data_IF_126870688634
#
_entry.id   IF_126870688634
#
_cell.length_a   1.000
_cell.length_b   1.000
_cell.length_c   1.000
_cell.angle_alpha   90.00
_cell.angle_beta   90.00
_cell.angle_gamma   90.00
#
_symmetry.space_group_name_H-M   'P 1'
#
loop_
_entity.id
_entity.type
_entity.pdbx_description
1 polymer ?
#
# COMPACT_ATOMS: atom_id res chain seq x y z
N UNK A 1 -37.79 18.93 54.10
CA UNK A 1 -36.79 17.83 53.48
C UNK A 1 -36.76 17.59 52.00
N UNK A 2 -35.87 18.18 51.61
CA UNK A 2 -35.48 18.65 50.03
C UNK A 2 -34.85 17.19 49.55
N UNK A 3 -35.49 16.25 49.19
CA UNK A 3 -34.52 15.08 48.24
C UNK A 3 -34.36 15.65 46.76
N UNK A 4 -32.82 16.26 47.04
CA UNK A 4 -32.14 16.15 45.91
C UNK A 4 -31.64 15.68 44.60
N UNK A 5 -32.70 15.19 43.50
CA UNK A 5 -32.49 14.27 42.79
C UNK A 5 -31.14 14.43 41.64
N UNK A 6 -29.90 13.27 42.04
CA UNK A 6 -28.99 13.67 41.06
C UNK A 6 -29.10 12.96 39.78
N UNK A 7 -29.08 13.86 38.91
CA UNK A 7 -29.42 13.08 37.11
C UNK A 7 -28.09 12.75 36.84
N UNK A 8 -27.45 11.80 36.36
CA UNK A 8 -26.41 11.26 36.16
C UNK A 8 -26.49 11.16 34.52
N UNK A 9 -26.25 11.94 33.80
CA UNK A 9 -25.70 12.42 32.41
C UNK A 9 -24.66 11.49 32.26
N UNK A 10 -25.27 9.96 31.82
CA UNK A 10 -24.33 9.34 30.86
C UNK A 10 -23.70 9.83 29.59
N UNK A 11 -22.27 10.36 29.49
CA UNK A 11 -21.92 11.09 27.86
C UNK A 11 -21.52 9.29 27.68
N UNK A 12 -22.31 8.99 26.66
CA UNK A 12 -22.03 7.82 25.59
C UNK A 12 -20.69 8.85 24.55
N UNK A 13 -19.61 8.64 24.85
CA UNK A 13 -18.12 8.64 24.04
C UNK A 13 -18.58 7.72 23.07
N UNK A 14 -19.12 8.07 21.84
CA UNK A 14 -18.83 7.33 20.36
C UNK A 14 -17.24 7.77 19.93
N UNK A 15 -16.58 6.62 20.45
CA UNK A 15 -15.37 6.51 19.79
C UNK A 15 -15.43 5.96 18.26
N UNK A 16 -15.38 6.70 16.96
CA UNK A 16 -15.48 6.51 15.96
C UNK A 16 -14.10 6.02 15.41
N UNK A 17 -13.89 5.11 15.26
CA UNK A 17 -12.93 4.04 14.88
C UNK A 17 -12.65 4.66 13.26
N UNK A 18 -11.45 5.51 13.28
CA UNK A 18 -11.15 6.14 12.28
C UNK A 18 -10.08 4.89 11.84
N UNK A 19 -10.78 4.36 10.07
CA UNK A 19 -10.05 3.75 9.84
C UNK A 19 -8.85 4.55 9.38
N UNK A 20 -7.42 4.17 9.92
CA UNK A 20 -6.40 4.81 9.41
C UNK A 20 -5.45 4.44 8.25
N UNK A 21 -5.99 4.88 6.87
CA UNK A 21 -4.87 4.44 6.13
C UNK A 21 -3.58 3.89 6.49
N UNK A 22 -2.66 3.51 6.79
CA UNK A 22 -1.38 3.48 6.98
C UNK A 22 -0.65 3.99 6.33
N UNK A 23 0.05 4.92 6.24
CA UNK A 23 0.89 5.91 5.85
C UNK A 23 2.15 5.96 6.54
N UNK A 24 3.12 5.84 5.36
CA UNK A 24 4.26 5.88 5.87
C UNK A 24 5.45 7.10 5.23
N UNK A 25 5.41 8.13 6.61
CA UNK A 25 6.15 9.71 6.04
C UNK A 25 7.86 9.17 6.49
N UNK A 26 8.30 9.35 5.58
CA UNK A 26 9.90 9.43 5.15
C UNK A 26 10.13 11.12 4.60
N UNK A 27 11.18 12.09 5.44
CA UNK A 27 11.57 12.68 4.77
C UNK A 27 10.00 13.45 3.93
N UNK A 28 10.45 13.74 2.97
CA UNK A 28 9.65 14.97 1.77
C UNK A 28 8.70 13.53 0.92
N UNK A 29 8.62 12.24 1.23
CA UNK A 29 8.33 10.86 1.00
C UNK A 29 7.24 10.41 1.88
N UNK A 30 5.77 10.21 0.84
CA UNK A 30 5.08 9.35 1.94
C UNK A 30 4.08 8.54 0.94
N UNK A 31 4.45 7.07 1.77
CA UNK A 31 4.02 5.89 1.14
C UNK A 31 2.65 5.51 1.71
N UNK A 32 1.68 5.28 0.76
CA UNK A 32 0.43 5.77 1.81
C UNK A 32 -0.56 4.62 0.81
N UNK A 33 -0.68 3.75 2.09
CA UNK A 33 -2.08 2.21 1.64
C UNK A 33 -1.28 1.18 0.68
N UNK A 34 -0.29 0.98 0.98
CA UNK A 34 0.51 -0.35 0.05
C UNK A 34 -0.18 -1.83 0.47
N UNK A 35 -0.67 -2.20 -0.05
CA UNK A 35 -1.77 -3.66 -0.10
C UNK A 35 -1.59 -4.17 -1.90
N UNK A 36 -1.94 -5.63 -1.34
CA UNK A 36 -2.28 -6.50 -2.40
C UNK A 36 -3.55 -7.38 -1.78
N UNK A 37 -3.91 -8.16 -2.68
CA UNK A 37 -4.61 -8.74 -2.94
C UNK A 37 -4.17 -10.66 -2.26
N UNK A 38 -4.85 -11.28 -1.61
CA UNK A 38 -5.07 -12.31 -1.26
C UNK A 38 -4.60 -13.25 -2.26
N UNK A 39 -4.08 -14.32 -2.07
CA UNK A 39 -3.53 -15.41 -2.96
C UNK A 39 -3.79 -17.03 -2.29
N UNK A 40 -4.25 -17.73 -3.12
CA UNK A 40 -4.18 -18.71 -2.11
C UNK A 40 -3.13 -20.11 -3.35
N UNK A 41 -2.73 -19.60 -4.43
CA UNK A 41 -1.51 -19.89 -4.74
C UNK A 41 -0.37 -19.12 -4.73
N UNK A 42 0.50 -19.65 -4.30
CA UNK A 42 1.97 -19.11 -4.13
C UNK A 42 3.04 -18.99 -5.92
N UNK A 43 2.35 -20.10 -6.27
CA UNK A 43 2.93 -19.98 -7.45
C UNK A 43 2.38 -18.97 -8.88
N UNK A 44 1.62 -18.01 -8.26
CA UNK A 44 0.94 -17.03 -9.22
C UNK A 44 1.33 -15.75 -8.63
N UNK A 45 1.73 -15.08 -9.23
CA UNK A 45 2.08 -13.29 -9.20
C UNK A 45 1.15 -12.71 -8.61
N UNK A 46 1.65 -11.70 -7.53
CA UNK A 46 1.41 -10.64 -7.31
C UNK A 46 1.84 -9.34 -7.39
N UNK A 47 -0.08 -8.56 -7.15
CA UNK A 47 0.57 -7.08 -8.07
C UNK A 47 0.44 -6.38 -6.20
N UNK A 48 1.72 -5.59 -5.83
CA UNK A 48 1.55 -4.90 -4.77
C UNK A 48 1.31 -3.27 -5.26
N UNK A 49 0.15 -2.46 -4.93
CA UNK A 49 -0.28 -1.39 -4.91
C UNK A 49 -0.14 -0.22 -4.03
N UNK A 50 0.31 0.99 -4.38
CA UNK A 50 0.35 2.17 -3.29
C UNK A 50 0.33 3.05 -4.24
N UNK A 51 0.12 4.39 -3.11
CA UNK A 51 0.53 6.04 -3.58
C UNK A 51 1.59 6.40 -2.77
N UNK A 52 3.08 6.83 -4.13
CA UNK A 52 4.10 7.43 -3.34
C UNK A 52 3.65 8.59 -3.81
N UNK A 53 3.70 9.90 -2.41
CA UNK A 53 3.37 11.39 -2.57
C UNK A 53 4.61 11.65 -2.50
N UNK A 54 5.74 13.04 -3.14
CA UNK A 54 6.50 13.66 -2.86
C UNK A 54 6.30 15.20 -2.57
N UNK A 55 6.24 15.39 -1.54
CA UNK A 55 6.19 17.02 -0.77
C UNK A 55 7.16 17.84 -0.93
N UNK A 56 8.37 16.89 -1.69
CA UNK A 56 9.57 18.04 -1.45
C UNK A 56 9.30 18.93 -2.80
N UNK A 57 10.14 19.74 -3.22
CA UNK A 57 10.81 20.41 -3.93
C UNK A 57 11.82 20.03 -4.71
N UNK A 58 12.47 18.63 -4.89
CA UNK A 58 12.95 18.27 -5.49
C UNK A 58 12.43 16.66 -6.10
N UNK A 59 12.49 16.45 -7.40
CA UNK A 59 12.27 14.98 -7.82
C UNK A 59 12.97 13.60 -6.92
N UNK A 60 12.55 12.57 -7.05
CA UNK A 60 13.00 11.28 -6.51
C UNK A 60 12.79 10.18 -7.47
N UNK A 61 12.97 8.67 -7.20
CA UNK A 61 12.70 7.93 -8.12
C UNK A 61 13.06 6.70 -7.34
N UNK A 62 11.80 5.78 -7.53
CA UNK A 62 12.14 4.39 -6.93
C UNK A 62 12.93 3.63 -8.00
N UNK A 63 13.71 2.75 -7.18
CA UNK A 63 14.35 2.43 -8.17
C UNK A 63 14.43 0.59 -8.20
N UNK A 64 14.72 0.37 -7.36
CA UNK A 64 14.29 -0.91 -6.38
C UNK A 64 13.46 -1.53 -5.00
N UNK A 65 12.72 -2.63 -5.38
CA UNK A 65 11.88 -3.09 -4.58
C UNK A 65 12.65 -4.39 -3.82
N UNK A 66 11.98 -4.88 -2.67
CA UNK A 66 12.68 -6.26 -2.00
C UNK A 66 11.54 -6.46 -1.27
N UNK A 67 11.10 -8.13 -0.88
CA UNK A 67 10.54 -8.76 0.40
C UNK A 67 10.89 -9.92 0.09
N UNK A 68 11.11 -10.33 1.73
CA UNK A 68 11.86 -11.59 2.15
C UNK A 68 10.43 -12.60 2.02
N UNK A 69 9.66 -12.77 1.42
CA UNK A 69 8.62 -13.55 1.28
C UNK A 69 8.12 -14.14 -0.04
N UNK A 70 9.09 -13.60 -1.24
CA UNK A 70 9.21 -13.42 -2.42
C UNK A 70 10.68 -13.74 -2.99
N UNK A 71 10.58 -14.35 -4.24
CA UNK A 71 11.61 -14.85 -4.96
C UNK A 71 12.14 -13.61 -5.97
N UNK A 72 11.13 -13.04 -6.62
CA UNK A 72 11.81 -11.99 -7.30
C UNK A 72 10.40 -10.82 -7.32
N UNK A 73 11.26 -9.58 -7.12
CA UNK A 73 10.72 -8.49 -7.30
C UNK A 73 10.66 -7.37 -8.61
N UNK A 74 9.64 -6.88 -9.71
CA UNK A 74 10.25 -6.11 -10.49
C UNK A 74 9.37 -5.25 -10.61
N UNK A 75 9.88 -3.91 -11.06
CA UNK A 75 8.35 -2.39 -11.64
C UNK A 75 8.47 -2.69 -12.83
N UNK A 76 7.43 -2.88 -12.76
CA UNK A 76 6.88 -2.86 -14.75
C UNK A 76 5.99 -1.58 -14.55
N UNK A 77 6.13 -1.31 -15.98
CA UNK A 77 5.20 -0.18 -16.66
C UNK A 77 3.83 -0.11 -16.91
N UNK A 78 2.81 0.55 -16.91
CA UNK A 78 1.68 0.83 -17.01
C UNK A 78 1.19 0.00 -18.38
N UNK A 79 0.14 -0.75 -19.05
CA UNK A 79 -0.45 -1.13 -20.21
C UNK A 79 -1.80 -1.66 -19.60
N UNK A 80 -2.64 -1.97 -20.74
CA UNK A 80 -4.07 -2.43 -20.61
C UNK A 80 -3.83 -3.57 -19.36
N UNK A 81 -5.58 -2.90 -18.45
CA UNK A 81 -5.40 -4.08 -17.23
C UNK A 81 -5.45 -5.78 -17.31
N UNK A 82 -5.48 -6.40 -18.54
CA UNK A 82 -5.27 -7.62 -19.06
C UNK A 82 -3.94 -7.79 -19.53
N UNK A 83 -2.96 -7.04 -19.87
CA UNK A 83 -1.80 -6.98 -20.35
C UNK A 83 -0.83 -7.18 -19.27
N UNK A 84 0.38 -7.89 -19.40
CA UNK A 84 1.59 -7.86 -18.43
C UNK A 84 2.06 -6.90 -18.80
N UNK A 85 3.20 -5.54 -18.26
CA UNK A 85 3.37 -4.84 -18.64
C UNK A 85 5.11 -4.55 -18.63
N UNK A 86 5.91 -4.12 -19.46
CA UNK A 86 7.08 -4.31 -19.85
C UNK A 86 7.72 -3.93 -18.31
N UNK A 87 9.03 -5.18 -17.63
CA UNK A 87 10.05 -4.20 -16.64
C UNK A 87 10.58 -3.37 -17.52
N UNK A 88 10.69 -2.30 -15.69
CA UNK A 88 11.23 -0.78 -16.45
C UNK A 88 12.07 -0.89 -15.17
N UNK A 89 13.50 -0.09 -15.25
CA UNK A 89 14.56 0.59 -14.44
C UNK A 89 14.22 1.05 -13.17
N UNK A 90 13.11 1.83 -13.16
CA UNK A 90 12.80 2.81 -12.37
C UNK A 90 11.49 3.47 -12.28
N UNK A 91 10.79 4.50 -11.46
CA UNK A 91 9.36 4.76 -11.70
C UNK A 91 9.58 6.22 -10.50
N UNK A 92 9.34 7.42 -11.76
CA UNK A 92 9.81 8.95 -11.15
C UNK A 92 8.86 9.31 -10.21
N UNK A 93 9.33 9.80 -9.25
CA UNK A 93 8.27 10.94 -8.62
C UNK A 93 8.54 11.89 -8.54
N UNK A 94 7.85 12.84 -9.07
CA UNK A 94 7.92 14.52 -9.69
C UNK A 94 8.21 15.27 -8.16
N UNK A 95 8.51 16.71 -8.22
CA UNK A 95 8.75 17.32 -7.00
C UNK A 95 6.75 17.33 -7.04
N UNK A 96 6.17 17.63 -5.61
CA UNK A 96 4.69 18.25 -5.26
C UNK A 96 3.81 17.51 -5.76
N UNK A 97 3.89 16.18 -6.40
CA UNK A 97 3.49 15.16 -6.99
C UNK A 97 3.06 13.94 -5.92
N UNK A 98 2.57 13.19 -7.25
CA UNK A 98 2.40 11.52 -6.46
C UNK A 98 2.24 10.75 -7.94
N UNK A 99 2.15 9.70 -7.72
CA UNK A 99 2.55 8.35 -8.13
C UNK A 99 2.19 7.50 -8.17
N UNK A 100 0.76 6.68 -8.01
CA UNK A 100 0.39 5.61 -8.12
C UNK A 100 0.31 4.35 -8.59
N UNK A 101 1.05 3.30 -8.03
CA UNK A 101 1.31 2.29 -8.71
C UNK A 101 0.06 0.93 -8.01
N UNK A 102 -0.38 0.75 -9.58
CA UNK A 102 -1.21 -0.74 -9.94
C UNK A 102 -1.38 -0.49 -11.16
N UNK A 103 -2.25 -1.98 -11.30
CA UNK A 103 -2.51 -2.15 -12.53
C UNK A 103 -2.88 -0.85 -13.73
N UNK A 104 -2.54 -0.85 -15.17
CA UNK A 104 -3.22 0.36 -15.33
C UNK A 104 -1.70 1.12 -15.71
N UNK A 105 -1.11 1.79 -14.50
CA UNK A 105 -0.23 2.38 -14.65
C UNK A 105 1.24 1.62 -13.92
N UNK A 106 2.11 2.06 -14.15
CA UNK A 106 3.47 1.45 -13.64
C UNK A 106 2.95 0.42 -11.55
N UNK A 107 3.12 -0.60 -12.03
CA UNK A 107 2.99 -1.48 -10.56
C UNK A 107 4.09 -2.42 -10.33
N UNK A 108 4.11 -2.83 -8.96
CA UNK A 108 5.00 -3.90 -8.16
C UNK A 108 4.66 -5.13 -8.13
N UNK A 109 5.81 -5.68 -9.52
CA UNK A 109 5.61 -7.18 -9.32
C UNK A 109 6.19 -8.52 -8.51
N UNK A 110 5.43 -8.83 -7.67
CA UNK A 110 6.28 -9.96 -6.69
C UNK A 110 5.91 -11.88 -7.47
N UNK A 111 6.54 -12.39 -7.95
CA UNK A 111 6.66 -13.78 -8.16
C UNK A 111 7.84 -14.66 -7.38
N UNK A 112 7.01 -15.91 -7.33
CA UNK A 112 7.47 -16.93 -6.67
C UNK A 112 7.71 -16.39 -4.67
N UNK A 113 6.24 -16.52 -4.71
CA UNK A 113 5.71 -16.51 -3.03
C UNK A 113 6.14 -17.71 -2.42
N UNK A 114 6.61 -17.77 -1.65
CA UNK A 114 7.33 -18.85 -0.28
C UNK A 114 6.03 -19.62 0.33
N UNK A 115 4.98 -19.04 0.12
CA UNK A 115 3.87 -19.39 0.61
C UNK A 115 2.30 -18.55 0.37
N UNK A 116 1.07 -19.16 0.50
CA UNK A 116 0.00 -18.23 -0.14
C UNK A 116 -0.09 -17.16 0.84
N UNK A 117 -0.85 -15.78 0.37
CA UNK A 117 -1.06 -15.13 1.32
C UNK A 117 -2.96 -15.58 1.45
N UNK A 118 -2.86 -14.88 2.87
CA UNK A 118 -4.26 -14.88 3.49
C UNK A 118 -4.58 -13.47 3.81
N UNK A 119 -5.85 -13.39 3.04
CA UNK A 119 -6.45 -11.85 3.79
C UNK A 119 -6.30 -11.69 5.59
N UNK A 120 -5.76 -10.40 5.44
CA UNK A 120 -5.69 -9.32 6.95
C UNK A 120 -3.71 -10.05 7.16
N UNK A 121 -3.58 -10.79 6.41
CA UNK A 121 -1.90 -11.00 6.41
C UNK A 121 -1.43 -9.63 6.33
N UNK A 122 0.13 -9.66 6.65
CA UNK A 122 0.88 -8.49 6.46
C UNK A 122 2.68 -9.00 5.72
N UNK A 123 3.37 -8.33 5.47
CA UNK A 123 4.64 -8.52 5.08
C UNK A 123 5.34 -7.33 5.09
N UNK A 124 6.72 -6.91 5.38
CA UNK A 124 7.64 -5.85 4.97
C UNK A 124 7.86 -6.17 3.95
N UNK A 125 7.79 -4.76 3.69
CA UNK A 125 8.72 -4.50 2.17
C UNK A 125 9.59 -3.22 1.76
N UNK A 126 10.79 -3.40 1.37
CA UNK A 126 11.48 -2.75 1.23
C UNK A 126 11.59 -1.81 0.27
N UNK A 127 11.39 -0.63 0.26
CA UNK A 127 11.23 0.36 -1.05
C UNK A 127 12.64 0.96 -1.48
N UNK A 128 13.56 1.01 -2.22
CA UNK A 128 14.69 1.85 -2.44
C UNK A 128 14.72 2.74 -3.34
N UNK A 129 14.90 4.31 -3.30
CA UNK A 129 14.94 5.18 -3.86
C UNK A 129 16.36 5.97 -3.99
N UNK A 130 16.23 7.07 -5.31
CA UNK A 130 17.72 7.45 -5.69
C UNK A 130 18.03 8.35 -4.19
N UNK A 131 16.87 9.02 -3.73
CA UNK A 131 17.69 10.44 -3.05
C UNK A 131 17.55 10.02 -1.59
N UNK A 132 15.91 9.76 -1.26
CA UNK A 132 15.15 9.04 0.10
C UNK A 132 16.29 7.86 0.77
N UNK A 133 16.42 7.42 -0.24
CA UNK A 133 17.29 5.99 0.10
C UNK A 133 16.35 4.74 0.17
N UNK A 134 16.50 3.67 1.36
CA UNK A 134 15.56 2.74 2.06
C UNK A 134 14.59 2.95 2.74
N UNK A 135 13.36 2.94 2.60
CA UNK A 135 12.12 3.01 3.44
C UNK A 135 11.45 1.85 3.57
N UNK A 136 11.40 1.46 4.51
CA UNK A 136 10.53 -0.11 4.96
C UNK A 136 9.05 0.22 5.24
N UNK A 137 8.16 -0.62 4.69
CA UNK A 137 6.69 -0.71 4.28
C UNK A 137 6.30 -1.65 5.03
N UNK A 138 4.92 -1.41 5.22
CA UNK A 138 4.34 -3.17 5.98
C UNK A 138 2.94 -2.58 4.81
N UNK A 139 3.50 -4.31 3.94
CA UNK A 139 2.45 -4.12 2.92
C UNK A 139 1.28 -5.31 3.52
N UNK A 140 -0.07 -4.35 3.61
CA UNK A 140 -1.43 -5.47 4.34
C UNK A 140 -2.48 -6.36 2.43
N UNK A 141 -2.21 -7.68 3.26
CA UNK A 141 -3.13 -8.06 2.08
C UNK A 141 -4.80 -8.23 2.58
N UNK A 142 -5.32 -7.65 1.47
CA UNK A 142 -7.13 -7.67 1.38
C UNK A 142 -7.85 -8.98 0.90
N UNK A 143 -8.70 -8.99 1.19
CA UNK A 143 -9.99 -9.85 0.65
C UNK A 143 -10.22 -10.05 -1.16
N UNK A 144 -10.34 -10.24 -1.61
CA UNK A 144 -10.47 -10.51 -3.14
C UNK A 144 -12.18 -9.48 -3.59
N UNK A 145 -12.68 -9.55 -2.62
CA UNK A 145 -13.97 -8.92 -2.31
C UNK A 145 -13.41 -7.38 -2.57
N UNK A 146 -12.48 -6.75 -2.65
CA UNK A 146 -12.22 -5.67 -2.13
C UNK A 146 -12.09 -4.90 -3.25
N UNK A 147 -11.58 -6.07 -4.28
CA UNK A 147 -11.53 -5.57 -5.79
C UNK A 147 -13.07 -5.26 -6.42
N UNK A 148 -14.26 -5.68 -5.64
CA UNK A 148 -15.82 -5.70 -6.36
C UNK A 148 -16.26 -4.44 -6.32
N UNK A 149 -16.37 -3.59 -7.10
CA UNK A 149 -17.91 -1.98 -7.74
C UNK A 149 -18.49 -2.27 -6.25
N UNK A 150 -18.98 -1.87 -5.59
CA UNK A 150 -20.24 -1.63 -4.79
C UNK A 150 -21.03 -1.95 -5.42
N UNK A 151 -21.76 -2.61 -5.90
CA UNK A 151 -23.06 -3.23 -6.36
C UNK A 151 -24.58 -2.21 -5.99
N UNK A 152 -24.48 -1.21 -6.93
CA UNK A 152 -25.59 -0.12 -6.23
C UNK A 152 -27.08 -0.49 -6.46
#
# INVERSE_FOLDING_TARGET
MALKSLAIVAAAILWAATAQAHSHKFKTLEIVHPWCIETEDAAKPVVVSMTIRNTGSKPDRLLRVSAPNTAKTELRAGGPPDAEGNAIASVPVERKSEVNLKRGGPYILLTGMKKPLGAYDSFPMTLTFERAGKIEVEVTVEETSALEPLKQ
#
